data_IF_855176037048
#
_entry.id   IF_855176037048
#
_cell.length_a   1.000
_cell.length_b   1.000
_cell.length_c   1.000
_cell.angle_alpha   90.00
_cell.angle_beta   90.00
_cell.angle_gamma   90.00
#
_symmetry.space_group_name_H-M   'P 1'
#
loop_
_entity.id
_entity.type
_entity.pdbx_description
1 polymer ?
#
# COMPACT_ATOMS: atom_id res chain seq x y z
N UNK A 1 7.95 5.48 2.61
CA UNK A 1 7.13 4.68 2.19
C UNK A 1 7.04 4.59 0.62
N UNK A 2 6.08 5.91 0.36
CA UNK A 2 5.68 6.41 -1.02
C UNK A 2 6.98 7.49 -1.54
N UNK A 3 7.48 7.64 -0.75
CA UNK A 3 8.94 8.52 -1.38
C UNK A 3 10.01 7.33 -1.79
N UNK A 4 10.29 6.16 -1.03
CA UNK A 4 11.37 5.43 -1.55
C UNK A 4 10.75 4.50 -2.65
N UNK A 5 9.47 4.30 -2.55
CA UNK A 5 8.77 3.61 -3.57
C UNK A 5 8.65 4.84 -4.77
N UNK A 6 8.41 5.86 -4.82
CA UNK A 6 8.99 6.92 -6.24
C UNK A 6 10.48 6.61 -6.50
N UNK A 7 11.11 6.90 -5.68
CA UNK A 7 12.52 6.74 -5.92
C UNK A 7 12.88 5.64 -6.42
N UNK A 8 12.37 4.33 -5.93
CA UNK A 8 12.83 3.33 -6.77
C UNK A 8 12.00 3.07 -8.56
N UNK A 9 11.07 3.40 -8.73
CA UNK A 9 10.36 3.52 -10.04
C UNK A 9 11.04 4.41 -10.98
N UNK A 10 11.81 5.63 -10.32
CA UNK A 10 12.81 6.59 -10.73
C UNK A 10 13.78 5.63 -11.36
N UNK A 11 14.56 4.78 -10.53
CA UNK A 11 15.34 3.95 -11.31
C UNK A 11 15.49 2.92 -12.35
N UNK A 12 14.49 2.81 -12.78
CA UNK A 12 13.78 1.99 -13.76
C UNK A 12 12.98 2.68 -14.79
N UNK A 13 12.94 4.43 -15.02
CA UNK A 13 12.58 4.89 -15.76
C UNK A 13 11.04 5.48 -15.45
N UNK A 14 10.28 4.37 -14.83
CA UNK A 14 9.07 5.14 -14.31
C UNK A 14 8.88 6.16 -13.10
N UNK A 15 7.87 6.94 -13.59
CA UNK A 15 7.34 8.15 -12.39
C UNK A 15 5.78 8.04 -12.19
N UNK A 16 5.52 8.18 -10.65
CA UNK A 16 4.26 8.34 -10.26
C UNK A 16 3.83 9.80 -11.05
N UNK A 17 2.47 9.24 -11.21
CA UNK A 17 1.14 9.98 -11.72
C UNK A 17 0.31 10.91 -10.53
N UNK A 18 1.35 11.65 -9.51
CA UNK A 18 0.58 12.64 -8.69
C UNK A 18 -1.22 12.58 -8.69
N UNK A 19 -1.20 13.56 -9.82
CA UNK A 19 -2.28 13.87 -10.14
C UNK A 19 -3.47 12.65 -9.87
N UNK A 20 -3.10 11.54 -10.63
CA UNK A 20 -4.35 10.41 -10.24
C UNK A 20 -4.20 9.64 -8.95
N UNK A 21 -3.19 9.83 -8.70
CA UNK A 21 -2.66 9.19 -7.53
C UNK A 21 -3.87 9.71 -6.12
N UNK A 22 -4.56 8.91 -5.45
CA UNK A 22 -5.06 9.33 -4.40
C UNK A 22 -5.15 7.91 -2.91
N UNK A 23 -4.92 9.29 -2.06
CA UNK A 23 -4.59 8.44 -0.23
C UNK A 23 -6.15 8.19 -0.04
N UNK A 24 -5.89 7.19 0.48
CA UNK A 24 -6.88 6.92 1.97
C UNK A 24 -6.69 7.27 3.24
N UNK A 25 -7.49 8.19 3.89
CA UNK A 25 -6.51 8.23 5.38
C UNK A 25 -7.01 7.79 6.35
N UNK A 26 -6.35 6.99 7.33
CA UNK A 26 -6.59 5.94 8.25
C UNK A 26 -6.24 6.67 9.84
N UNK A 27 -6.79 6.35 10.89
CA UNK A 27 -6.65 6.51 12.54
C UNK A 27 -4.67 6.49 12.51
N UNK A 28 -4.05 6.12 12.05
CA UNK A 28 -2.58 6.48 12.34
C UNK A 28 -2.18 7.76 11.38
N UNK A 29 -2.17 7.93 10.48
CA UNK A 29 -2.17 9.28 9.26
C UNK A 29 -2.52 10.98 10.34
N UNK A 30 -1.51 11.79 10.05
CA UNK A 30 -1.42 12.96 10.88
C UNK A 30 -2.96 13.77 10.22
N UNK A 31 -3.97 14.48 10.65
CA UNK A 31 -4.47 15.79 9.95
C UNK A 31 -4.18 16.52 9.24
N UNK A 32 -2.66 16.51 8.87
CA UNK A 32 -2.44 17.66 8.29
C UNK A 32 -2.48 16.88 6.47
N UNK A 33 -2.22 17.76 5.98
CA UNK A 33 -2.07 17.53 4.56
C UNK A 33 -0.59 16.75 3.63
N UNK A 34 -1.08 15.83 3.49
CA UNK A 34 0.05 14.51 2.99
C UNK A 34 0.65 15.03 1.87
N UNK A 35 1.64 15.24 1.62
CA UNK A 35 2.61 16.20 0.50
C UNK A 35 3.77 14.95 0.12
N UNK A 36 3.91 14.39 -0.92
CA UNK A 36 4.68 14.07 -2.14
C UNK A 36 6.03 15.06 -3.09
N UNK A 37 6.77 15.16 -2.73
CA UNK A 37 7.66 15.99 -3.56
C UNK A 37 6.84 17.67 -3.98
N UNK A 38 7.01 18.20 -2.44
CA UNK A 38 5.79 19.80 -2.57
C UNK A 38 4.52 19.35 -3.61
N UNK A 39 4.44 18.22 -3.75
CA UNK A 39 2.66 18.43 -4.20
C UNK A 39 1.84 17.77 -3.53
N UNK A 40 0.47 18.04 -2.82
CA UNK A 40 -0.28 17.48 -2.34
C UNK A 40 -0.94 16.01 -2.88
N UNK A 41 -1.20 14.85 -2.39
CA UNK A 41 -1.95 13.92 -2.65
C UNK A 41 -2.99 13.84 -2.08
N UNK A 42 -4.40 13.39 -2.81
CA UNK A 42 -5.59 13.80 -2.41
C UNK A 42 -6.19 12.87 -1.73
N UNK A 43 -6.87 13.27 -1.16
CA UNK A 43 -7.54 12.00 -0.01
C UNK A 43 -8.55 11.66 -1.04
N UNK A 44 -9.21 10.38 -0.69
CA UNK A 44 -9.81 9.16 -1.41
C UNK A 44 -10.62 8.88 0.02
N UNK A 45 -12.15 9.03 -0.69
CA UNK A 45 -13.21 8.31 0.10
C UNK A 45 -13.77 7.12 0.18
N UNK A 46 -13.19 6.84 -1.35
CA UNK A 46 -13.83 5.31 -1.45
C UNK A 46 -12.84 4.41 -2.43
N UNK A 47 -12.44 3.70 -2.43
CA UNK A 47 -11.70 2.82 -3.14
C UNK A 47 -11.91 1.44 -3.35
N UNK A 48 -12.45 0.74 -4.90
CA UNK A 48 -12.83 -0.58 -5.36
C UNK A 48 -11.37 -1.10 -5.46
N UNK A 49 -11.48 -2.51 -4.75
CA UNK A 49 -10.25 -3.58 -4.78
C UNK A 49 -10.75 -4.74 -4.68
N UNK A 50 -10.68 -5.49 -5.87
CA UNK A 50 -11.12 -6.90 -6.33
C UNK A 50 -12.42 -7.06 -5.53
N UNK A 51 -13.50 -6.27 -7.23
CA UNK A 51 -14.82 -6.12 -6.58
C UNK A 51 -15.16 -5.71 -5.50
N UNK A 52 -14.78 -5.45 -4.43
CA UNK A 52 -15.15 -4.72 -3.26
C UNK A 52 -14.81 -2.84 -3.27
N UNK A 53 -16.04 -2.26 -2.96
CA UNK A 53 -15.99 -0.99 -2.55
C UNK A 53 -15.30 -0.83 -1.26
N UNK A 54 -14.21 -0.21 -0.69
CA UNK A 54 -13.88 0.35 0.88
C UNK A 54 -14.01 1.95 1.06
N UNK A 55 -14.79 1.79 1.82
CA UNK A 55 -15.06 3.11 2.38
C UNK A 55 -13.99 3.47 3.68
N UNK A 56 -13.33 5.13 3.56
CA UNK A 56 -12.21 5.34 4.69
C UNK A 56 -13.28 4.87 5.65
N UNK A 57 -14.46 5.49 6.44
CA UNK A 57 -14.72 5.36 7.04
C UNK A 57 -14.75 4.23 7.85
N UNK A 58 -15.68 2.76 7.59
CA UNK A 58 -16.09 1.90 7.77
C UNK A 58 -15.12 0.58 7.65
N UNK A 59 -14.58 0.75 6.67
CA UNK A 59 -14.27 -1.40 5.54
C UNK A 59 -12.47 -0.84 5.67
N UNK A 60 -11.76 -0.11 5.92
CA UNK A 60 -10.25 0.81 5.45
C UNK A 60 -9.40 0.01 6.59
N UNK A 61 -9.81 -0.09 7.78
CA UNK A 61 -9.14 -0.90 8.76
C UNK A 61 -9.38 -2.05 8.68
N UNK A 62 -10.57 -3.13 8.34
CA UNK A 62 -10.34 -4.16 8.57
C UNK A 62 -9.78 -5.02 6.56
N UNK A 63 -9.91 -3.88 5.96
CA UNK A 63 -9.33 -4.44 5.14
C UNK A 63 -7.69 -4.61 5.15
N UNK A 64 -7.22 -3.27 5.63
CA UNK A 64 -5.44 -3.74 5.79
C UNK A 64 -5.27 -4.93 6.50
N UNK A 65 -5.76 -5.19 7.19
CA UNK A 65 -5.98 -6.37 8.06
C UNK A 65 -6.05 -7.07 7.62
N UNK A 66 -6.88 -7.54 6.34
CA UNK A 66 -7.02 -8.48 5.69
C UNK A 66 -5.65 -8.79 4.81
N UNK A 67 -5.19 -7.49 3.79
CA UNK A 67 -4.26 -7.79 3.47
C UNK A 67 -2.89 -7.96 4.24
N UNK A 68 -2.76 -7.78 5.21
CA UNK A 68 -1.38 -8.11 6.13
C UNK A 68 -1.16 -9.50 6.24
N UNK A 69 -2.48 -9.99 6.60
CA UNK A 69 -2.83 -11.39 6.95
C UNK A 69 -2.57 -12.22 5.30
N UNK A 70 -3.04 -12.01 4.14
CA UNK A 70 -2.98 -12.56 2.96
C UNK A 70 -1.29 -12.53 2.71
N UNK A 71 -0.53 -11.27 3.01
CA UNK A 71 0.92 -11.15 2.27
C UNK A 71 1.67 -12.24 3.62
N UNK A 72 1.13 -12.06 4.91
CA UNK A 72 1.59 -12.25 5.56
C UNK A 72 1.81 -13.98 5.61
N UNK A 73 0.48 -14.80 5.02
CA UNK A 73 0.19 -15.70 4.36
C UNK A 73 1.33 -16.46 3.20
N UNK A 74 1.54 -15.55 2.57
CA UNK A 74 2.31 -15.88 1.02
C UNK A 74 3.68 -16.04 1.60
N UNK A 75 4.10 -15.23 2.16
CA UNK A 75 5.32 -15.32 2.94
C UNK A 75 5.93 -16.50 3.51
N UNK A 76 4.75 -16.74 4.64
CA UNK A 76 5.39 -18.23 5.29
C UNK A 76 5.15 -19.38 4.25
N UNK A 77 4.64 -19.63 3.35
CA UNK A 77 4.24 -20.13 2.48
C UNK A 77 5.95 -20.51 2.15
N UNK A 78 6.15 -19.31 0.92
CA UNK A 78 7.43 -19.67 0.74
C UNK A 78 8.67 -19.73 1.85
N UNK A 79 8.74 -18.75 2.70
CA UNK A 79 9.59 -19.12 3.62
C UNK A 79 10.16 -20.77 4.09
N UNK A 80 8.78 -21.87 4.36
CA UNK A 80 9.25 -23.27 4.57
C UNK A 80 9.97 -23.88 3.26
N UNK A 81 9.86 -23.22 1.91
CA UNK A 81 10.17 -24.00 1.11
C UNK A 81 11.80 -23.60 0.81
N UNK A 82 12.17 -22.10 1.07
CA UNK A 82 13.65 -22.04 1.04
C UNK A 82 14.01 -22.42 1.95
N UNK A 83 13.64 -22.76 3.23
CA UNK A 83 14.51 -23.66 4.63
C UNK A 83 15.08 -24.91 4.05
N UNK A 84 14.09 -25.52 3.39
CA UNK A 84 14.37 -26.63 2.66
C UNK A 84 15.27 -26.94 2.00
N UNK A 85 15.01 -25.71 0.64
CA UNK A 85 16.46 -25.97 -0.12
C UNK A 85 17.62 -25.45 0.49
N UNK A 86 17.83 -24.69 1.24
CA UNK A 86 19.26 -24.70 2.35
C UNK A 86 19.59 -25.57 3.21
N UNK A 87 18.82 -26.60 3.13
CA UNK A 87 19.51 -27.32 3.91
C UNK A 87 19.54 -29.27 2.69
N UNK A 88 19.88 -28.58 1.71
CA UNK A 88 20.39 -29.87 1.06
C UNK A 88 21.57 -29.03 0.31
#
# INVERSE_FOLDING_TARGET
MLADFDKACGKIGLRLNLTKTMFMKNGLVSFDPFTLNGTNIPEGSIYVYSGREINTMNDLAPELSRRKRAAWGAFKSIEGVVKRTKNT
#
